data_IF_728853448950
#
_entry.id   IF_728853448950
#
_cell.length_a   1.000
_cell.length_b   1.000
_cell.length_c   1.000
_cell.angle_alpha   90.00
_cell.angle_beta   90.00
_cell.angle_gamma   90.00
#
_symmetry.space_group_name_H-M   'P 1'
#
loop_
_entity.id
_entity.type
_entity.pdbx_description
1 polymer ?
#
# COMPACT_ATOMS: atom_id res chain seq x y z
N UNK A 1 -15.44 -10.56 -3.17
CA UNK A 1 -14.11 -11.15 -3.80
C UNK A 1 -13.21 -10.45 -5.05
N UNK A 2 -12.81 -9.82 -4.35
CA UNK A 2 -11.34 -8.98 -5.26
C UNK A 2 -10.01 -8.90 -5.28
N UNK A 3 -9.70 -10.05 -4.53
CA UNK A 3 -8.51 -10.31 -4.13
C UNK A 3 -7.88 -11.39 -5.15
N UNK A 4 -8.42 -11.96 -5.90
CA UNK A 4 -7.83 -13.16 -6.36
C UNK A 4 -8.01 -12.79 -8.09
N UNK A 5 -8.42 -11.89 -8.47
CA UNK A 5 -8.45 -11.68 -9.85
C UNK A 5 -7.47 -10.62 -10.13
N UNK A 6 -6.44 -11.00 -11.38
CA UNK A 6 -5.01 -10.21 -11.88
C UNK A 6 -5.23 -9.61 -13.06
N UNK A 7 -6.45 -9.02 -13.41
CA UNK A 7 -6.71 -8.25 -14.04
C UNK A 7 -6.20 -6.76 -14.11
N UNK A 8 -5.64 -5.82 -15.86
CA UNK A 8 -5.32 -4.57 -15.57
C UNK A 8 -5.77 -4.07 -16.68
N UNK A 9 -6.07 -2.46 -16.19
CA UNK A 9 -6.13 -1.41 -17.12
C UNK A 9 -4.98 -0.86 -17.26
N UNK A 10 -4.93 -0.42 -18.69
CA UNK A 10 -3.30 0.17 -19.09
C UNK A 10 -4.18 1.62 -19.46
N UNK A 11 -3.49 2.77 -18.49
CA UNK A 11 -3.71 3.95 -18.81
C UNK A 11 -2.41 4.48 -19.48
N UNK A 12 -2.51 5.37 -20.45
CA UNK A 12 -1.57 5.63 -21.88
C UNK A 12 -0.49 7.15 -20.67
N UNK A 13 0.73 6.69 -21.26
CA UNK A 13 2.25 7.34 -20.28
C UNK A 13 2.22 7.02 -18.71
N UNK A 14 1.05 6.59 -18.23
CA UNK A 14 0.92 6.02 -16.43
C UNK A 14 1.41 4.57 -16.74
N UNK A 15 1.12 3.64 -17.32
CA UNK A 15 1.14 2.13 -16.84
C UNK A 15 -0.13 1.45 -16.58
N UNK A 16 0.34 0.31 -16.52
CA UNK A 16 -1.33 -0.65 -16.02
C UNK A 16 -1.23 -0.75 -14.59
N UNK A 17 -2.68 -0.60 -14.13
CA UNK A 17 -3.11 -0.62 -12.99
C UNK A 17 -3.92 -1.70 -12.56
N UNK A 18 -4.13 -2.50 -11.46
CA UNK A 18 -5.19 -3.06 -10.93
C UNK A 18 -6.40 -3.31 -11.16
N UNK A 19 -7.12 -3.78 -11.89
CA UNK A 19 -8.53 -3.43 -12.07
C UNK A 19 -9.62 -3.19 -10.69
N UNK A 20 -9.52 -4.51 -9.81
CA UNK A 20 -10.14 -4.53 -8.99
C UNK A 20 -9.63 -3.34 -7.81
N UNK A 21 -8.69 -2.52 -7.62
CA UNK A 21 -8.54 -1.74 -7.17
C UNK A 21 -9.06 -0.70 -7.60
N UNK A 22 -8.90 -0.13 -8.75
CA UNK A 22 -9.70 1.13 -9.30
C UNK A 22 -11.29 0.47 -9.31
N UNK A 23 -12.05 -0.46 -9.16
CA UNK A 23 -13.58 -0.79 -8.97
C UNK A 23 -13.21 -0.50 -7.36
N UNK A 24 -12.43 -0.68 -6.27
CA UNK A 24 -13.15 -0.27 -5.12
C UNK A 24 -12.79 0.84 -4.69
N UNK A 25 -12.12 1.93 -5.52
CA UNK A 25 -12.16 3.34 -5.61
C UNK A 25 -13.22 3.86 -6.54
N UNK A 26 -14.07 2.77 -6.98
CA UNK A 26 -15.67 3.54 -7.48
C UNK A 26 -15.00 4.54 -8.93
N UNK A 27 -14.31 3.86 -9.56
CA UNK A 27 -13.49 4.51 -10.87
C UNK A 27 -13.27 3.49 -12.01
N UNK A 28 -15.06 3.60 -12.30
CA UNK A 28 -15.50 2.51 -13.36
C UNK A 28 -15.39 0.84 -13.29
N UNK A 29 -16.22 -0.01 -13.85
CA UNK A 29 -16.37 -1.56 -13.85
C UNK A 29 -15.79 -2.50 -15.03
N UNK A 30 -14.61 -3.34 -14.33
CA UNK A 30 -14.45 -3.89 -15.61
C UNK A 30 -15.73 -4.45 -16.82
N UNK A 31 -17.12 -4.57 -16.67
CA UNK A 31 -18.24 -4.90 -17.34
C UNK A 31 -18.22 -3.97 -18.51
N UNK A 32 -17.56 -2.38 -18.51
CA UNK A 32 -17.69 -1.41 -18.90
C UNK A 32 -16.13 -0.67 -18.99
N UNK A 33 -15.53 -1.33 -19.70
CA UNK A 33 -13.88 -0.53 -19.53
C UNK A 33 -13.92 0.79 -20.17
N UNK A 34 -15.25 1.15 -20.99
CA UNK A 34 -15.01 2.71 -21.43
C UNK A 34 -15.53 3.75 -19.98
N UNK A 35 -15.99 2.96 -19.08
CA UNK A 35 -16.10 4.07 -17.57
C UNK A 35 -14.73 3.88 -17.42
N UNK A 36 -13.53 3.66 -17.30
CA UNK A 36 -12.33 3.50 -16.72
C UNK A 36 -11.74 4.96 -17.69
N UNK A 37 -11.63 4.82 -19.24
CA UNK A 37 -11.25 5.67 -19.60
C UNK A 37 -12.06 7.10 -19.45
N UNK A 38 -13.05 7.31 -19.28
CA UNK A 38 -14.49 8.24 -18.80
C UNK A 38 -13.13 8.77 -17.68
N UNK A 39 -12.89 8.48 -16.39
CA UNK A 39 -12.39 9.15 -15.20
C UNK A 39 -10.65 9.50 -15.04
N UNK A 40 -10.05 8.18 -16.16
CA UNK A 40 -8.68 7.96 -16.28
C UNK A 40 -7.89 8.92 -17.51
N UNK A 41 -8.83 9.27 -18.64
CA UNK A 41 -8.30 10.11 -19.76
C UNK A 41 -8.90 11.03 -19.84
N UNK A 42 -10.15 11.55 -19.00
CA UNK A 42 -10.53 12.97 -18.92
C UNK A 42 -9.38 13.80 -17.76
N UNK A 43 -9.01 14.43 -18.15
CA UNK A 43 -8.60 15.58 -16.95
C UNK A 43 -9.58 16.45 -16.83
N UNK A 44 -10.07 15.69 -15.68
CA UNK A 44 -11.27 17.16 -15.12
C UNK A 44 -10.43 18.39 -14.45
N UNK A 45 -10.09 19.21 -15.56
CA UNK A 45 -9.01 20.39 -14.79
C UNK A 45 -10.03 21.00 -13.92
N UNK A 46 -11.54 21.18 -13.55
CA UNK A 46 -12.19 21.75 -13.13
C UNK A 46 -13.03 20.95 -11.91
N UNK A 47 -13.06 19.75 -11.67
CA UNK A 47 -13.14 18.97 -10.86
C UNK A 47 -13.32 19.27 -9.36
N UNK A 48 -12.30 20.10 -8.87
CA UNK A 48 -11.61 20.49 -7.67
C UNK A 48 -11.66 22.17 -7.25
N UNK A 49 -11.93 22.78 -8.52
CA UNK A 49 -12.17 24.01 -8.54
C UNK A 49 -13.80 24.66 -8.46
N UNK A 50 -14.70 23.88 -8.42
CA UNK A 50 -16.11 24.23 -8.22
C UNK A 50 -16.41 25.00 -7.05
N UNK A 51 -17.38 25.87 -7.64
CA UNK A 51 -18.44 26.93 -6.56
C UNK A 51 -19.28 26.03 -5.56
N UNK A 52 -19.85 26.51 -4.71
CA UNK A 52 -20.58 25.95 -3.35
C UNK A 52 -21.80 25.01 -4.12
N UNK A 53 -22.05 25.61 -5.46
CA UNK A 53 -23.65 24.69 -5.93
C UNK A 53 -23.32 23.80 -6.86
N UNK A 54 -22.21 23.87 -7.38
CA UNK A 54 -21.22 23.04 -8.76
C UNK A 54 -20.70 21.78 -7.49
N UNK A 55 -20.38 21.86 -6.52
CA UNK A 55 -19.89 20.84 -5.67
C UNK A 55 -21.17 20.01 -4.95
N UNK A 56 -21.94 20.74 -4.99
CA UNK A 56 -23.56 19.10 -4.79
C UNK A 56 -23.95 18.41 -6.08
N UNK A 57 -23.58 19.35 -7.23
CA UNK A 57 -23.99 18.09 -8.04
C UNK A 57 -23.26 17.59 -8.96
N UNK A 58 -21.61 17.66 -8.46
CA UNK A 58 -20.46 16.72 -8.50
C UNK A 58 -20.50 15.72 -7.04
N UNK A 59 -20.97 16.41 -6.11
CA UNK A 59 -21.14 15.08 -4.66
C UNK A 59 -22.56 14.42 -5.19
N UNK A 60 -23.40 14.72 -5.95
CA UNK A 60 -24.64 13.85 -6.40
C UNK A 60 -23.77 12.82 -7.60
N UNK A 61 -23.29 13.36 -8.85
CA UNK A 61 -22.35 12.23 -9.58
C UNK A 61 -21.08 11.47 -8.76
N UNK A 62 -20.59 12.11 -7.34
CA UNK A 62 -19.47 11.62 -6.67
C UNK A 62 -19.96 10.31 -6.15
N UNK A 63 -21.37 10.55 -5.38
CA UNK A 63 -22.12 9.13 -4.20
C UNK A 63 -21.85 8.38 -5.11
N UNK A 64 -21.53 7.49 -6.54
CA UNK A 64 -20.78 6.53 -6.81
C UNK A 64 -19.21 5.99 -6.58
N UNK A 65 -18.41 7.12 -5.99
CA UNK A 65 -16.75 6.87 -6.30
C UNK A 65 -16.51 6.93 -4.59
N UNK A 66 -15.86 6.14 -4.61
CA UNK A 66 -14.55 6.71 -3.07
C UNK A 66 -13.79 7.63 -3.55
N UNK A 67 -13.41 7.70 -4.30
CA UNK A 67 -12.18 8.32 -4.90
C UNK A 67 -12.93 9.96 -4.30
N UNK A 68 -13.31 10.45 -5.43
CA UNK A 68 -14.35 11.57 -5.41
C UNK A 68 -14.60 12.06 -4.26
N UNK A 69 -15.42 11.54 -3.42
CA UNK A 69 -15.72 11.48 -1.71
C UNK A 69 -14.84 11.98 -1.34
N UNK A 70 -13.53 11.27 -1.02
CA UNK A 70 -12.65 11.41 -0.32
C UNK A 70 -11.75 12.65 -1.26
N UNK A 71 -11.67 12.81 -2.51
CA UNK A 71 -10.49 13.69 -2.85
C UNK A 71 -11.87 15.14 -2.70
N UNK A 72 -12.90 15.41 -3.20
CA UNK A 72 -13.64 16.46 -2.49
C UNK A 72 -13.53 16.99 -1.28
N UNK A 73 -13.85 16.03 0.15
CA UNK A 73 -13.63 16.39 1.41
C UNK A 73 -12.71 16.76 1.60
N UNK A 74 -11.56 16.03 1.11
CA UNK A 74 -9.86 16.28 1.49
C UNK A 74 -9.79 17.77 0.64
N UNK A 75 -10.20 18.51 -0.72
CA UNK A 75 -9.96 19.19 -1.22
C UNK A 75 -10.39 20.55 -0.18
N UNK A 76 -11.93 20.21 0.49
CA UNK A 76 -12.01 21.31 1.12
C UNK A 76 -11.84 21.46 2.64
N UNK A 77 -11.09 20.61 3.49
CA UNK A 77 -10.46 20.41 4.46
C UNK A 77 -8.91 21.07 4.41
N UNK A 78 -8.68 20.99 3.26
CA UNK A 78 -6.96 21.78 2.69
C UNK A 78 -7.57 22.99 2.08
N UNK A 79 -8.67 24.06 1.71
CA UNK A 79 -9.19 25.06 1.46
C UNK A 79 -8.96 25.89 2.88
N UNK A 80 -9.60 25.39 3.69
CA UNK A 80 -10.22 25.63 5.28
C UNK A 80 -8.65 25.56 5.96
N UNK A 81 -7.93 24.75 5.40
CA UNK A 81 -6.80 24.83 6.41
C UNK A 81 -5.62 25.32 5.27
N UNK A 82 -4.58 25.66 5.27
CA UNK A 82 -3.69 26.49 3.87
C UNK A 82 -2.66 25.77 4.46
N UNK A 83 -2.28 25.64 5.80
CA UNK A 83 -0.65 24.74 6.08
C UNK A 83 -0.89 23.34 6.27
N UNK A 84 -1.86 22.84 6.55
CA UNK A 84 -2.37 21.23 6.90
C UNK A 84 -1.78 20.51 5.67
N UNK A 85 -1.07 19.30 6.09
CA UNK A 85 -0.64 18.44 5.34
C UNK A 85 -1.39 17.15 5.34
N UNK A 86 -1.65 16.10 4.74
CA UNK A 86 -2.33 14.97 4.70
C UNK A 86 -1.26 13.90 4.76
N UNK A 87 -1.94 12.84 5.65
CA UNK A 87 -0.99 11.12 5.22
C UNK A 87 -2.43 10.06 5.25
N UNK A 88 -1.76 9.29 3.87
CA UNK A 88 -2.68 8.58 3.47
C UNK A 88 -1.71 6.82 4.07
N UNK A 89 -2.95 6.02 4.42
CA UNK A 89 -2.35 4.72 5.27
C UNK A 89 -3.33 3.75 4.85
N UNK A 90 -3.69 2.59 4.74
CA UNK A 90 -3.73 1.41 4.84
C UNK A 90 -3.08 0.08 5.24
N UNK A 91 -3.51 -1.29 5.73
CA UNK A 91 -3.47 -2.23 5.40
C UNK A 91 -4.19 -2.90 4.70
N UNK A 92 -3.34 -4.05 4.26
CA UNK A 92 -3.93 -5.01 2.86
C UNK A 92 -4.33 -4.55 1.89
N UNK A 93 -6.01 -5.02 1.41
CA UNK A 93 -6.56 -3.97 0.02
C UNK A 93 -6.55 -2.49 0.40
N UNK A 94 -6.41 -1.83 1.93
CA UNK A 94 -6.69 -0.63 2.02
C UNK A 94 -5.19 -0.35 2.34
N UNK A 95 -3.98 -0.68 2.63
CA UNK A 95 -2.83 -0.47 1.82
C UNK A 95 -2.37 0.12 0.28
N UNK A 96 -3.25 -0.88 -0.97
CA UNK A 96 -3.52 -1.12 -1.62
C UNK A 96 -4.57 0.27 -2.37
N UNK A 97 -5.57 0.27 -1.88
CA UNK A 97 -6.28 1.62 -2.31
C UNK A 97 -5.14 3.11 -1.32
N UNK A 98 -4.79 2.90 -0.53
CA UNK A 98 -3.38 3.61 0.27
C UNK A 98 -2.68 4.45 -0.89
N UNK A 99 -2.33 3.91 -1.72
CA UNK A 99 -1.19 4.05 -2.64
C UNK A 99 -2.14 4.55 -4.38
N UNK A 100 -3.18 3.87 -4.13
CA UNK A 100 -3.92 4.08 -5.39
C UNK A 100 -4.39 5.76 -5.27
N UNK A 101 -5.23 6.02 -4.55
CA UNK A 101 -5.64 7.31 -4.24
C UNK A 101 -4.65 8.43 -4.47
N UNK A 102 -3.49 8.84 -4.21
CA UNK A 102 -2.65 9.40 -4.88
C UNK A 102 -2.53 9.45 -5.64
N UNK A 103 -2.09 7.74 -6.48
CA UNK A 103 -1.77 7.51 -8.19
C UNK A 103 -2.84 8.48 -8.94
N UNK A 104 -4.24 8.67 -8.66
CA UNK A 104 -5.45 9.03 -9.25
C UNK A 104 -5.09 10.33 -9.00
N UNK A 105 -4.97 10.82 -8.26
CA UNK A 105 -4.57 12.60 -7.93
C UNK A 105 -3.54 12.80 -9.31
N UNK A 106 -2.47 11.88 -9.08
CA UNK A 106 -1.36 12.40 -10.31
C UNK A 106 -1.94 12.18 -11.79
N UNK A 107 -2.73 10.99 -11.99
CA UNK A 107 -3.35 10.89 -13.66
C UNK A 107 -4.35 12.22 -13.80
N UNK A 108 -5.06 12.73 -12.60
CA UNK A 108 -5.70 13.96 -12.48
C UNK A 108 -5.27 15.46 -12.75
N UNK A 109 -3.66 14.87 -12.25
CA UNK A 109 -2.81 15.93 -12.18
C UNK A 109 -3.49 17.40 -11.27
N UNK A 110 -3.92 16.76 -10.01
CA UNK A 110 -3.64 17.43 -9.11
C UNK A 110 -2.70 17.93 -7.88
N UNK A 111 -1.62 18.67 -8.97
CA UNK A 111 -0.69 19.26 -8.10
C UNK A 111 -0.69 19.62 -7.00
N UNK A 112 -1.34 20.75 -6.56
CA UNK A 112 -2.03 21.32 -5.47
C UNK A 112 -1.69 20.18 -3.72
N UNK A 113 -2.86 19.48 -4.14
CA UNK A 113 -3.23 18.19 -3.60
C UNK A 113 -2.08 17.57 -3.15
N UNK A 114 -1.28 17.19 -4.33
CA UNK A 114 -0.29 15.87 -4.23
C UNK A 114 1.25 17.05 -3.08
N UNK A 115 1.51 18.49 -3.58
CA UNK A 115 2.37 19.06 -3.13
C UNK A 115 1.92 18.71 -1.03
N UNK A 116 0.66 18.68 -0.96
CA UNK A 116 0.32 19.31 0.69
C UNK A 116 0.43 17.17 1.27
N UNK A 117 0.67 16.24 0.15
CA UNK A 117 1.23 15.17 0.82
C UNK A 117 2.36 15.09 1.44
N UNK A 118 1.80 14.86 2.91
CA UNK A 118 3.40 14.81 3.60
C UNK A 118 3.77 13.21 3.37
N UNK A 119 3.28 11.82 3.19
CA UNK A 119 3.09 10.76 3.46
C UNK A 119 2.32 9.59 2.75
N UNK A 120 2.61 8.51 2.53
CA UNK A 120 1.72 7.03 2.67
C UNK A 120 2.66 6.12 2.70
N UNK A 121 1.81 5.58 4.21
CA UNK A 121 2.45 4.19 4.68
C UNK A 121 1.65 3.54 4.45
N UNK A 122 1.83 2.42 4.46
CA UNK A 122 1.19 0.95 3.74
C UNK A 122 1.74 -0.34 4.34
N UNK A 123 0.84 -0.84 4.94
CA UNK A 123 1.00 -2.04 5.91
C UNK A 123 0.40 -3.47 4.97
N UNK A 124 1.39 -4.50 4.91
CA UNK A 124 0.98 -5.78 3.78
C UNK A 124 0.17 -5.98 2.53
N UNK A 125 0.63 -4.06 1.97
CA UNK A 125 0.22 -4.40 0.53
C UNK A 125 0.37 -5.03 -0.44
N UNK A 126 -0.67 -5.31 -0.97
CA UNK A 126 -0.15 -6.31 -2.75
C UNK A 126 0.32 -5.08 -3.50
N UNK A 127 0.92 -5.52 -4.32
CA UNK A 127 1.33 -5.04 -6.38
C UNK A 127 0.22 -4.44 -6.70
N UNK A 128 0.15 -3.15 -6.76
CA UNK A 128 -0.88 -2.39 -7.76
C UNK A 128 -0.95 -2.01 -9.26
N UNK A 129 0.47 -2.47 -9.27
CA UNK A 129 0.57 -1.97 -11.04
C UNK A 129 1.66 -2.70 -11.52
N UNK A 130 2.22 -2.08 -12.86
CA UNK A 130 3.73 -2.62 -13.31
C UNK A 130 4.69 -0.96 -13.26
N UNK A 131 5.65 -1.80 -13.50
CA UNK A 131 7.22 -1.20 -13.43
C UNK A 131 7.02 0.35 -14.00
N UNK A 132 5.87 0.40 -15.02
CA UNK A 132 5.57 1.67 -15.76
C UNK A 132 4.86 2.72 -15.21
N UNK A 133 3.99 1.99 -13.82
CA UNK A 133 3.40 2.96 -12.49
C UNK A 133 4.44 3.32 -11.95
N UNK A 134 5.41 2.65 -11.44
CA UNK A 134 6.26 2.90 -10.36
C UNK A 134 7.18 3.96 -11.12
N UNK A 135 7.65 3.67 -12.24
CA UNK A 135 8.34 5.40 -13.15
C UNK A 135 7.57 6.45 -13.08
N UNK A 136 6.03 6.40 -13.43
CA UNK A 136 4.99 7.73 -13.49
C UNK A 136 5.48 8.23 -12.07
N UNK A 137 5.00 7.15 -10.73
CA UNK A 137 4.78 8.12 -9.76
C UNK A 137 6.00 8.41 -8.85
N UNK A 138 7.14 7.89 -9.45
CA UNK A 138 8.31 8.42 -8.55
C UNK A 138 8.29 10.04 -8.63
N UNK A 139 8.41 10.70 -9.61
CA UNK A 139 8.78 12.32 -9.20
C UNK A 139 7.58 13.29 -8.65
N UNK A 140 6.20 12.30 -8.57
CA UNK A 140 5.33 12.38 -7.19
C UNK A 140 5.90 12.22 -5.95
N UNK A 141 6.41 11.08 -5.65
CA UNK A 141 7.08 10.54 -4.14
C UNK A 141 8.38 10.60 -3.17
N UNK A 142 9.06 10.98 -4.60
CA UNK A 142 10.71 10.74 -3.78
C UNK A 142 11.13 12.25 -4.09
N UNK A 143 10.74 13.21 -4.48
CA UNK A 143 11.27 14.83 -4.81
C UNK A 143 10.54 15.76 -3.69
N UNK A 144 10.73 16.27 -2.86
CA UNK A 144 12.81 16.60 -2.85
C UNK A 144 12.77 15.27 -1.48
N UNK A 145 12.00 14.50 -0.95
CA UNK A 145 12.21 13.60 0.08
C UNK A 145 11.23 12.24 -0.26
N UNK A 146 11.77 10.81 -0.10
CA UNK A 146 10.35 9.96 -0.25
C UNK A 146 9.54 10.27 0.63
N UNK A 147 8.17 10.48 0.49
CA UNK A 147 6.88 10.14 0.82
C UNK A 147 6.21 8.85 0.79
N UNK A 148 6.88 8.23 0.46
CA UNK A 148 5.69 6.54 0.24
C UNK A 148 6.94 5.07 0.61
N UNK A 149 6.11 4.49 1.56
CA UNK A 149 7.19 3.41 2.39
C UNK A 149 6.26 2.66 2.38
N UNK A 150 6.30 1.24 2.01
CA UNK A 150 5.82 0.60 2.21
C UNK A 150 6.15 -0.65 3.49
N UNK A 151 5.24 -0.84 4.91
CA UNK A 151 6.09 -1.52 6.00
C UNK A 151 5.52 -3.50 5.28
N UNK A 152 6.34 -4.14 5.39
CA UNK A 152 6.29 -5.62 4.99
C UNK A 152 6.91 -6.50 6.25
N UNK A 153 6.14 -7.78 6.77
CA UNK A 153 6.50 -8.33 7.83
C UNK A 153 6.69 -9.60 7.68
N UNK A 154 7.54 -10.01 7.83
CA UNK A 154 8.06 -11.78 7.72
C UNK A 154 7.96 -12.14 6.43
N UNK A 155 7.38 -13.51 6.63
CA UNK A 155 6.29 -14.37 5.65
C UNK A 155 4.82 -14.06 4.94
N UNK A 156 4.66 -12.68 5.23
CA UNK A 156 3.29 -11.86 4.48
C UNK A 156 3.23 -12.27 3.60
N UNK A 157 2.34 -13.09 3.08
CA UNK A 157 1.61 -13.95 1.75
C UNK A 157 1.21 -12.30 0.83
N UNK A 158 0.94 -11.29 1.62
CA UNK A 158 -0.08 -10.53 0.32
C UNK A 158 0.77 -9.39 -0.32
N UNK A 159 1.52 -8.70 0.16
CA UNK A 159 2.63 -8.06 -0.09
C UNK A 159 3.24 -8.75 -1.74
N UNK A 160 3.41 -10.32 -1.71
CA UNK A 160 3.65 -11.00 -2.38
C UNK A 160 2.93 -11.26 -3.88
N UNK A 161 1.18 -10.97 -3.60
CA UNK A 161 0.68 -11.19 -4.53
C UNK A 161 0.22 -9.73 -5.31
N UNK A 162 -0.18 -9.41 -6.51
CA UNK A 162 0.28 -11.01 -7.16
C UNK A 162 1.44 -11.21 -7.53
N UNK A 163 1.61 -12.75 -7.60
CA UNK A 163 2.89 -13.49 -8.00
C UNK A 163 4.08 -12.87 -8.96
N UNK A 164 4.98 -12.47 -8.72
CA UNK A 164 6.00 -12.20 -9.46
C UNK A 164 6.66 -12.46 -10.55
N UNK A 165 5.73 -13.72 -11.35
CA UNK A 165 5.88 -14.18 -11.94
C UNK A 165 5.78 -13.72 -13.48
N UNK A 166 7.08 -14.10 -14.85
CA UNK A 166 6.95 -13.41 -15.45
C UNK A 166 5.31 -13.56 -16.59
N UNK A 167 4.26 -13.80 -16.31
CA UNK A 167 3.12 -14.12 -16.57
C UNK A 167 2.07 -12.60 -16.36
N UNK A 168 2.60 -12.43 -15.16
CA UNK A 168 1.84 -10.58 -14.91
C UNK A 168 2.50 -9.23 -14.63
N UNK A 169 3.82 -9.37 -14.71
CA UNK A 169 4.48 -8.14 -14.37
C UNK A 169 4.02 -7.11 -13.59
N UNK A 170 3.75 -7.58 -12.60
CA UNK A 170 3.07 -6.72 -11.09
C UNK A 170 4.60 -6.44 -10.45
N UNK A 171 4.85 -5.60 -10.37
CA UNK A 171 5.86 -4.52 -9.49
C UNK A 171 5.51 -3.95 -8.20
N UNK A 172 6.29 -4.17 -7.60
CA UNK A 172 5.99 -2.89 -6.24
C UNK A 172 7.38 -1.47 -6.47
N UNK A 173 6.69 -0.33 -6.57
CA UNK A 173 7.73 0.79 -6.27
C UNK A 173 7.44 1.62 -4.64
N UNK A 174 8.61 2.31 -4.56
CA UNK A 174 8.44 2.74 -3.15
C UNK A 174 9.63 2.51 -2.33
N UNK A 175 9.79 2.88 -1.29
CA UNK A 175 11.01 2.13 -0.32
C UNK A 175 10.43 1.22 0.51
N UNK A 176 10.59 -0.04 0.54
CA UNK A 176 10.47 -1.63 1.55
C UNK A 176 10.88 -1.04 2.13
N UNK A 177 9.98 -0.95 4.08
CA UNK A 177 10.53 -1.83 5.23
C UNK A 177 10.49 -2.68 5.95
N UNK A 178 11.37 -4.00 5.67
CA UNK A 178 11.13 -5.09 5.91
C UNK A 178 10.97 -5.58 7.60
N UNK A 179 10.33 -5.87 8.19
CA UNK A 179 10.89 -6.11 9.36
C UNK A 179 10.72 -7.60 9.68
N UNK A 180 11.55 -8.55 10.34
CA UNK A 180 11.96 -9.64 10.84
C UNK A 180 10.32 -10.06 11.92
N UNK A 181 10.70 -11.57 12.15
CA UNK A 181 10.20 -12.16 13.68
C UNK A 181 10.31 -11.19 14.93
N UNK A 182 11.76 -10.58 14.50
CA UNK A 182 12.27 -10.16 15.81
C UNK A 182 12.18 -8.84 15.56
N UNK A 183 11.29 -7.88 14.71
CA UNK A 183 11.35 -6.58 14.55
C UNK A 183 12.20 -5.71 14.20
N UNK A 184 13.33 -6.25 13.50
CA UNK A 184 14.53 -5.67 13.00
C UNK A 184 14.17 -5.04 11.95
N UNK A 185 14.07 -3.92 11.36
CA UNK A 185 13.36 -3.47 10.27
C UNK A 185 14.32 -3.09 9.52
N UNK A 186 14.32 -3.12 8.33
CA UNK A 186 15.54 -2.97 6.89
C UNK A 186 14.72 -2.54 6.01
N UNK A 187 15.82 -1.42 5.28
CA UNK A 187 15.43 -0.97 3.90
C UNK A 187 15.84 -2.09 2.76
N UNK A 188 14.83 -2.16 2.16
CA UNK A 188 15.36 -3.13 0.98
C UNK A 188 14.39 -2.43 -0.17
N UNK A 189 15.06 -2.95 -1.76
CA UNK A 189 14.28 -2.83 -2.95
C UNK A 189 12.68 -3.08 -2.92
N UNK A 190 13.05 -4.89 -2.41
CA UNK A 190 11.81 -5.40 -2.56
C UNK A 190 11.67 -6.67 -1.86
N UNK A 191 10.73 -7.26 -1.09
CA UNK A 191 10.35 -8.53 0.08
C UNK A 191 10.93 -9.07 -0.65
N UNK A 192 12.00 -10.27 0.46
CA UNK A 192 12.72 -11.30 0.29
C UNK A 192 11.39 -12.37 0.01
N UNK A 193 11.99 -13.26 -0.74
CA UNK A 193 10.89 -14.23 -1.31
C UNK A 193 9.85 -13.76 -2.30
N UNK A 194 9.94 -12.57 -3.19
CA UNK A 194 8.80 -12.46 -4.13
C UNK A 194 7.66 -13.26 -4.36
N UNK A 195 8.08 -15.15 -4.48
CA UNK A 195 7.15 -16.40 -4.89
C UNK A 195 6.86 -16.67 -3.77
N UNK A 196 6.09 -16.37 -3.16
CA UNK A 196 5.46 -17.14 -1.68
C UNK A 196 5.64 -19.23 -1.78
N UNK A 197 5.21 -18.88 -3.03
CA UNK A 197 5.07 -20.90 -3.12
C UNK A 197 6.53 -21.54 -3.33
N UNK A 198 7.75 -20.89 -3.58
CA UNK A 198 9.21 -21.30 -4.04
C UNK A 198 9.79 -22.22 -3.03
N UNK A 199 9.37 -23.68 -3.42
CA UNK A 199 9.95 -24.44 -2.18
C UNK A 199 11.35 -24.42 -1.18
N UNK A 200 12.31 -23.63 -1.87
CA UNK A 200 13.35 -23.19 -0.95
C UNK A 200 13.27 -22.45 0.18
N UNK A 201 11.95 -22.29 0.49
CA UNK A 201 11.83 -21.20 1.73
C UNK A 201 10.53 -21.71 2.60
N UNK A 202 9.60 -22.46 1.79
CA UNK A 202 9.05 -23.47 2.41
C UNK A 202 9.37 -23.97 4.09
N UNK A 203 10.58 -24.62 4.18
CA UNK A 203 10.59 -25.23 5.12
C UNK A 203 10.99 -23.98 6.77
N UNK A 204 11.87 -23.22 5.72
CA UNK A 204 12.48 -21.47 6.70
C UNK A 204 11.52 -21.13 6.89
N UNK A 205 10.14 -20.91 6.20
CA UNK A 205 8.69 -20.13 6.57
C UNK A 205 7.85 -20.98 7.64
N UNK A 206 8.21 -22.30 7.78
CA UNK A 206 7.64 -23.11 8.90
C UNK A 206 7.97 -23.32 10.20
N UNK A 207 9.71 -22.82 10.08
CA UNK A 207 10.18 -22.92 11.38
C UNK A 207 10.01 -21.35 12.10
N UNK A 208 10.25 -20.81 11.02
CA UNK A 208 9.83 -18.94 11.74
C UNK A 208 7.89 -19.00 12.10
N UNK A 209 7.12 -19.51 11.53
CA UNK A 209 5.97 -19.72 12.21
C UNK A 209 6.08 -20.34 13.27
N UNK A 210 6.48 -21.63 13.49
CA UNK A 210 7.06 -22.57 15.10
C UNK A 210 7.47 -21.41 15.77
N UNK A 211 8.82 -20.25 15.84
CA UNK A 211 9.80 -19.76 17.01
C UNK A 211 8.30 -17.86 16.82
N UNK A 212 7.43 -18.14 16.12
CA UNK A 212 6.63 -16.90 16.08
C UNK A 212 5.39 -17.58 17.33
N UNK A 213 4.89 -18.86 17.08
CA UNK A 213 4.30 -19.04 18.18
C UNK A 213 4.80 -19.34 19.62
N UNK A 214 6.09 -19.54 19.88
CA UNK A 214 7.17 -19.94 20.87
C UNK A 214 7.10 -18.00 21.48
N UNK A 215 7.20 -16.94 20.48
CA UNK A 215 7.11 -15.53 20.83
C UNK A 215 6.14 -15.59 21.66
N UNK A 216 4.81 -15.22 21.05
CA UNK A 216 3.52 -15.35 21.49
C UNK A 216 2.95 -16.01 22.78
N UNK A 217 3.59 -16.87 22.99
CA UNK A 217 3.76 -17.75 24.66
C UNK A 217 4.07 -17.17 25.47
N UNK A 218 5.36 -16.65 25.23
CA UNK A 218 6.14 -16.45 25.98
C UNK A 218 6.96 -14.87 25.77
N UNK A 219 5.66 -14.13 26.46
CA UNK A 219 5.66 -12.89 26.41
C UNK A 219 7.16 -11.92 26.61
N UNK A 220 7.41 -12.18 27.92
CA UNK A 220 8.52 -12.24 28.78
C UNK A 220 9.88 -12.04 27.69
N UNK A 221 9.89 -12.79 26.79
CA UNK A 221 11.26 -13.11 25.65
C UNK A 221 11.15 -11.80 24.26
N UNK A 222 9.93 -11.33 24.49
CA UNK A 222 9.78 -9.64 23.30
C UNK A 222 10.65 -8.51 24.25
N UNK A 223 11.32 -8.37 23.34
CA UNK A 223 12.13 -6.56 23.83
C UNK A 223 11.08 -5.71 23.51
N UNK A 224 10.54 -4.83 24.43
CA UNK A 224 9.75 -3.77 24.29
C UNK A 224 8.14 -4.06 25.50
N UNK A 225 8.22 -2.44 26.16
CA UNK A 225 6.91 -2.81 27.09
C UNK A 225 5.54 -2.95 26.31
N UNK A 226 5.75 -2.30 24.91
CA UNK A 226 4.77 -1.26 24.04
C UNK A 226 4.50 -3.46 23.17
N UNK A 227 5.10 -4.46 23.37
CA UNK A 227 4.72 -5.63 22.62
C UNK A 227 2.87 -6.24 23.37
N UNK A 228 2.41 -6.15 22.45
CA UNK A 228 1.01 -6.94 22.52
C UNK A 228 0.60 -7.66 21.75
N UNK A 229 -0.10 -9.10 22.55
CA UNK A 229 -0.29 -10.19 21.37
C UNK A 229 -1.96 -10.96 22.55
N UNK A 230 -3.12 -10.85 21.65
CA UNK A 230 -4.11 -10.88 22.23
C UNK A 230 -4.30 -12.78 21.92
N UNK A 231 -5.05 -13.55 22.53
CA UNK A 231 -5.52 -14.85 22.41
C UNK A 231 -5.99 -15.01 20.69
N UNK A 232 -6.47 -13.99 20.53
CA UNK A 232 -6.87 -14.14 18.62
C UNK A 232 -5.59 -14.06 17.83
N UNK A 233 -4.69 -13.71 17.80
CA UNK A 233 -3.38 -13.70 17.77
C UNK A 233 -2.55 -14.68 18.00
N UNK A 234 -2.66 -15.37 18.90
CA UNK A 234 -2.21 -16.56 19.35
C UNK A 234 -2.66 -17.53 18.95
N UNK A 235 -4.14 -17.78 18.60
CA UNK A 235 -5.00 -19.08 17.65
C UNK A 235 -4.17 -18.63 15.99
N UNK A 236 -4.21 -17.13 15.49
CA UNK A 236 -4.08 -17.03 14.07
C UNK A 236 -2.85 -17.35 14.02
N UNK A 237 -1.76 -17.36 14.74
CA UNK A 237 -0.44 -18.11 15.01
C UNK A 237 -0.20 -19.57 15.15
N UNK A 238 -1.17 -19.77 15.72
CA UNK A 238 -1.18 -21.62 15.69
C UNK A 238 -1.95 -22.28 14.48
N UNK A 239 -2.80 -21.63 13.47
CA UNK A 239 -3.41 -21.85 12.40
C UNK A 239 -1.73 -21.46 11.37
N UNK A 240 -0.93 -20.16 11.15
CA UNK A 240 0.23 -20.05 10.84
C UNK A 240 1.12 -20.90 10.59
N UNK A 241 1.18 -22.36 11.61
CA UNK A 241 2.20 -23.70 11.77
C UNK A 241 1.40 -24.18 10.35
N UNK A 242 0.25 -24.23 9.36
CA UNK A 242 0.04 -24.22 8.20
C UNK A 242 -0.01 -23.57 7.52
N UNK A 243 -0.40 -22.21 7.78
CA UNK A 243 -0.41 -21.38 6.34
C UNK A 243 0.58 -19.66 7.00
N UNK A 244 1.56 -19.65 7.00
CA UNK A 244 2.46 -18.97 8.01
C UNK A 244 2.40 -17.50 7.83
N UNK A 245 2.18 -17.26 6.32
CA UNK A 245 1.77 -15.69 5.54
C UNK A 245 0.38 -15.54 5.89
N UNK A 246 -0.12 -16.42 5.85
CA UNK A 246 -1.91 -15.43 6.57
C UNK A 246 -1.54 -15.37 8.16
N UNK A 247 -1.05 -16.09 9.14
CA UNK A 247 -0.45 -15.27 10.55
C UNK A 247 0.68 -14.30 10.31
N UNK A 248 1.13 -13.88 8.92
CA UNK A 248 2.39 -12.99 8.83
C UNK A 248 1.36 -11.70 8.51
N UNK A 249 0.36 -11.46 8.01
CA UNK A 249 -0.68 -10.27 7.41
C UNK A 249 -1.02 -9.97 8.68
N UNK A 250 -1.34 -10.12 9.93
CA UNK A 250 -2.27 -9.80 11.22
C UNK A 250 -1.68 -8.58 11.66
N UNK A 251 -3.10 -7.53 11.39
CA UNK A 251 -2.53 -6.33 11.86
C UNK A 251 -1.33 -6.49 12.79
N UNK A 252 -1.77 -6.73 13.94
CA UNK A 252 -0.98 -6.67 15.03
C UNK A 252 0.68 -7.13 15.19
N UNK A 253 0.69 -7.91 13.89
CA UNK A 253 2.35 -7.59 13.44
C UNK A 253 2.79 -6.36 13.04
N UNK A 254 2.17 -5.56 12.12
CA UNK A 254 2.16 -4.27 11.68
C UNK A 254 2.55 -3.44 12.80
N UNK A 255 1.44 -3.44 13.59
CA UNK A 255 1.75 -2.35 15.28
C UNK A 255 2.66 -2.91 15.87
N UNK A 256 3.41 -3.76 15.91
CA UNK A 256 4.53 -3.86 16.64
C UNK A 256 5.66 -3.44 15.59
N UNK A 257 5.82 -3.76 14.41
CA UNK A 257 6.75 -3.47 13.63
C UNK A 257 7.07 -1.69 14.24
N UNK A 258 5.62 -0.98 14.12
CA UNK A 258 5.68 0.22 14.40
C UNK A 258 6.60 0.78 15.74
N UNK A 259 6.08 0.24 16.63
CA UNK A 259 6.05 0.34 18.00
C UNK A 259 7.53 0.32 18.50
N UNK A 260 7.65 -1.79 18.07
CA UNK A 260 9.07 -2.03 18.84
C UNK A 260 10.43 -1.98 17.60
N UNK A 261 9.93 -1.41 16.43
CA UNK A 261 10.77 -1.59 15.58
C UNK A 261 12.45 -0.81 15.67
N UNK A 262 12.84 -1.70 15.74
CA UNK A 262 14.50 -0.76 15.76
C UNK A 262 15.01 -0.82 14.15
N UNK A 263 15.45 0.03 13.72
CA UNK A 263 16.09 0.25 12.02
C UNK A 263 17.76 -0.48 12.25
N UNK A 264 18.04 -1.18 11.56
CA UNK A 264 19.31 -2.25 11.58
C UNK A 264 20.47 -1.30 11.23
N UNK A 265 19.91 -0.11 10.04
CA UNK A 265 20.84 0.53 9.24
C UNK A 265 20.16 2.11 8.60
N UNK A 266 20.68 3.31 9.18
CA UNK A 266 20.46 4.52 8.68
C UNK A 266 20.28 4.44 6.89
N UNK A 267 19.92 4.95 6.46
CA UNK A 267 19.03 5.21 4.64
C UNK A 267 20.66 5.05 4.20
N UNK A 268 21.04 3.59 3.62
CA UNK A 268 21.98 3.64 2.47
C UNK A 268 21.87 5.26 1.28
N UNK A 269 22.06 6.51 1.70
CA UNK A 269 22.34 7.75 1.11
C UNK A 269 23.35 6.95 0.19
N UNK A 270 22.76 6.82 -1.38
CA UNK A 270 23.65 7.14 -2.12
C UNK A 270 24.14 8.12 -2.24
N UNK A 271 25.77 8.44 -1.82
CA UNK A 271 26.70 9.61 -1.68
C UNK A 271 26.86 9.57 -3.29
N UNK A 272 26.66 10.22 -3.95
CA UNK A 272 27.07 10.77 -5.38
C UNK A 272 28.56 11.01 -4.90
N UNK A 273 29.42 10.21 -5.31
CA UNK A 273 31.00 10.74 -5.27
C UNK A 273 30.84 11.97 -6.73
N UNK A 274 31.43 12.88 -6.33
CA UNK A 274 31.41 13.86 -7.60
C UNK A 274 31.80 13.31 -8.75
#
# INVERSE_FOLDING_TARGET
MTSIDFSWFEVPNVGKLHVGYLECMGIGTRSDASSFESHLQKRDKNFFQLDAESEKESLRKANKSAYYLVAIKLSNLLKENPNAKFVVTGHSLGGALAIIFPTLLAIQDEVEMLQRLLGVYTFGQPRIGDVQLGKFMEPHLHNPVAKYFRVVYSDDIVPRLPFNDKAFHYKHFGECIYYDRQYLGQFKEDVPNPNYFDMKYIFPMRLRAVLELMRSLKEDFTPGSEYKETTLCKGLRLMGLLLPGIASHNPVNYVNCVRLGREKAARLTSITLS
#
